data_IF_649327353602
#
_entry.id   IF_649327353602
#
_cell.length_a   1.000
_cell.length_b   1.000
_cell.length_c   1.000
_cell.angle_alpha   90.00
_cell.angle_beta   90.00
_cell.angle_gamma   90.00
#
_symmetry.space_group_name_H-M   'P 1'
#
loop_
_entity.id
_entity.type
_entity.pdbx_description
1 polymer ?
#
# COMPACT_ATOMS: atom_id res chain seq x y z
N UNK A 1 -14.96 14.08 15.94
CA UNK A 1 -14.17 13.60 15.08
C UNK A 1 -14.59 13.48 13.42
N UNK A 2 -13.74 14.34 13.45
CA UNK A 2 -14.21 14.44 11.59
C UNK A 2 -12.66 13.77 10.99
N UNK A 3 -13.11 13.00 10.38
CA UNK A 3 -11.61 12.25 9.48
C UNK A 3 -11.88 12.54 7.73
N UNK A 4 -10.83 13.48 7.35
CA UNK A 4 -11.30 13.74 6.06
C UNK A 4 -10.22 12.61 5.11
N UNK A 5 -10.36 12.10 4.00
CA UNK A 5 -9.38 11.27 3.28
C UNK A 5 -8.97 12.40 2.01
N UNK A 6 -7.96 12.55 1.75
CA UNK A 6 -7.29 13.00 0.33
C UNK A 6 -5.90 12.13 -0.23
N UNK A 7 -5.59 12.92 -1.30
CA UNK A 7 -4.61 12.30 -2.14
C UNK A 7 -3.41 13.23 -1.17
N UNK A 8 -2.09 12.17 -0.99
CA UNK A 8 -1.17 12.34 -0.68
C UNK A 8 -0.46 13.37 -1.49
N UNK A 9 0.12 14.90 -0.76
CA UNK A 9 1.20 15.91 -1.23
C UNK A 9 2.45 15.42 -1.24
N UNK A 10 3.09 16.23 -1.97
CA UNK A 10 4.66 16.12 -1.30
C UNK A 10 4.81 16.57 -0.02
N UNK A 11 3.80 17.81 0.74
CA UNK A 11 4.21 18.01 2.14
C UNK A 11 3.24 17.34 2.92
N UNK A 12 3.14 15.92 2.94
CA UNK A 12 2.47 15.07 3.86
C UNK A 12 3.78 13.66 3.94
N UNK A 13 4.78 13.86 3.01
CA UNK A 13 6.03 12.88 3.56
C UNK A 13 6.08 12.40 4.62
N UNK A 14 6.88 13.65 5.22
CA UNK A 14 7.08 13.09 6.79
C UNK A 14 6.11 12.36 7.51
N UNK A 15 4.75 12.70 7.88
CA UNK A 15 3.89 11.88 8.11
C UNK A 15 3.77 10.57 7.68
N UNK A 16 3.77 10.36 6.26
CA UNK A 16 3.83 9.12 5.61
C UNK A 16 4.79 8.15 6.25
N UNK A 17 6.08 8.84 6.11
CA UNK A 17 7.15 8.19 6.63
C UNK A 17 6.83 7.51 8.29
N UNK A 18 6.55 8.59 9.00
CA UNK A 18 6.18 8.02 10.17
C UNK A 18 5.20 7.01 10.51
N UNK A 19 4.04 7.55 9.65
CA UNK A 19 3.22 6.20 10.12
C UNK A 19 3.70 4.90 9.23
N UNK A 20 4.40 5.00 8.20
CA UNK A 20 5.18 3.60 7.41
C UNK A 20 6.02 2.82 8.88
N UNK A 21 6.74 3.56 9.79
CA UNK A 21 7.48 3.12 10.54
C UNK A 21 6.40 2.17 11.40
N UNK A 22 5.49 3.32 11.71
CA UNK A 22 4.52 2.51 13.07
C UNK A 22 3.87 1.28 12.54
N UNK A 23 3.63 1.05 11.00
CA UNK A 23 3.22 -0.23 9.99
C UNK A 23 4.10 -1.19 10.24
N UNK A 24 5.27 -1.11 10.27
CA UNK A 24 6.69 -1.68 10.37
C UNK A 24 6.55 -1.99 11.46
N UNK A 25 6.29 -1.90 12.42
CA UNK A 25 6.30 -1.90 13.77
C UNK A 25 5.55 -2.98 14.10
N UNK A 26 4.05 -2.41 14.25
CA UNK A 26 2.86 -3.43 13.67
C UNK A 26 3.53 -4.90 13.65
N UNK A 27 3.53 -5.05 11.79
CA UNK A 27 4.35 -6.19 11.51
C UNK A 27 5.34 -6.67 12.00
N UNK A 28 6.19 -6.07 12.50
CA UNK A 28 7.11 -6.63 13.42
C UNK A 28 8.26 -6.65 12.19
N UNK A 29 8.48 -5.78 11.46
CA UNK A 29 9.25 -5.65 10.19
C UNK A 29 10.29 -4.59 10.56
N UNK A 30 10.24 -3.63 11.87
CA UNK A 30 11.13 -2.97 11.79
C UNK A 30 12.62 -2.82 11.15
N UNK A 31 13.36 -3.89 11.51
CA UNK A 31 14.53 -3.63 10.83
C UNK A 31 14.80 -3.90 9.11
N UNK A 32 13.47 -3.70 8.37
CA UNK A 32 13.56 -3.88 7.09
C UNK A 32 13.12 -2.43 6.53
N UNK A 33 12.49 -1.41 7.49
CA UNK A 33 12.13 -0.79 7.34
C UNK A 33 13.02 0.81 6.79
N UNK A 34 13.66 0.83 5.76
CA UNK A 34 14.74 2.07 4.99
C UNK A 34 13.88 3.00 4.52
N UNK A 35 12.69 3.54 4.71
CA UNK A 35 11.79 4.38 3.75
C UNK A 35 12.19 5.66 4.46
N UNK A 36 12.68 6.77 3.53
CA UNK A 36 13.11 7.73 4.17
C UNK A 36 12.13 8.90 3.28
N UNK A 37 12.23 10.51 3.28
CA UNK A 37 11.26 11.13 2.68
C UNK A 37 11.71 11.26 1.22
N UNK A 38 13.24 11.05 0.66
CA UNK A 38 13.72 10.81 -0.41
C UNK A 38 13.15 9.99 -1.02
N UNK A 39 13.60 9.04 -0.50
CA UNK A 39 13.43 7.57 -1.36
C UNK A 39 11.48 7.95 -1.63
N UNK A 40 10.96 8.55 -0.63
CA UNK A 40 9.43 8.24 -0.83
C UNK A 40 8.85 9.29 -2.14
N UNK A 41 9.59 10.29 -1.81
CA UNK A 41 9.47 11.38 -2.71
C UNK A 41 9.83 10.58 -4.23
N UNK A 42 11.00 10.21 -4.20
CA UNK A 42 11.37 9.46 -6.09
C UNK A 42 10.14 8.50 -6.32
N UNK A 43 9.60 7.95 -5.12
CA UNK A 43 8.36 6.65 -5.96
C UNK A 43 7.34 7.29 -6.37
N UNK A 44 6.85 8.51 -5.61
CA UNK A 44 5.43 9.24 -5.59
C UNK A 44 5.67 10.58 -6.73
N UNK A 45 6.37 11.22 -6.45
CA UNK A 45 6.71 12.43 -7.19
C UNK A 45 7.56 13.08 -8.23
N UNK A 46 9.14 12.22 -8.33
CA UNK A 46 9.78 12.32 -9.68
C UNK A 46 9.08 12.09 -10.62
N UNK A 47 10.03 12.19 -11.78
CA UNK A 47 9.23 12.61 -13.00
C UNK A 47 8.60 10.84 -13.71
N UNK A 48 9.62 9.90 -13.37
CA UNK A 48 9.06 8.62 -13.51
C UNK A 48 8.53 7.74 -12.03
N UNK A 49 7.69 8.46 -10.74
CA UNK A 49 7.69 8.34 -10.03
C UNK A 49 5.56 7.37 -10.44
N UNK A 50 5.64 6.39 -9.69
CA UNK A 50 4.94 5.81 -10.47
C UNK A 50 3.62 5.21 -8.83
N UNK A 51 3.87 5.91 -7.71
CA UNK A 51 3.03 5.36 -6.36
C UNK A 51 2.46 6.30 -6.03
N UNK A 52 1.03 5.97 -5.97
CA UNK A 52 -0.32 7.11 -5.61
C UNK A 52 -0.66 6.39 -4.14
N UNK A 53 -1.24 7.57 -3.55
CA UNK A 53 -1.66 7.48 -2.35
C UNK A 53 -2.79 8.28 -1.64
N UNK A 54 -3.18 7.91 -0.46
CA UNK A 54 -4.23 8.37 0.60
C UNK A 54 -3.77 8.53 1.56
N UNK A 55 -4.13 9.62 2.23
CA UNK A 55 -4.21 10.27 3.29
C UNK A 55 -5.30 10.11 4.12
N UNK A 56 -5.18 9.80 5.47
CA UNK A 56 -6.46 10.08 6.38
C UNK A 56 -6.20 10.78 7.57
N UNK A 57 -6.81 12.43 7.86
CA UNK A 57 -6.03 13.10 8.40
C UNK A 57 -7.52 13.30 9.51
N UNK A 58 -6.98 13.78 11.03
CA UNK A 58 -8.34 14.12 12.20
C UNK A 58 -7.86 15.55 12.38
N UNK A 59 -8.14 16.47 11.85
CA UNK A 59 -7.48 18.00 11.96
C UNK A 59 -6.38 17.98 11.22
N UNK A 60 -5.52 18.23 11.84
CA UNK A 60 -3.70 18.81 11.45
C UNK A 60 -3.12 17.25 11.31
N UNK A 61 -3.81 15.96 12.32
CA UNK A 61 -2.90 15.09 12.55
C UNK A 61 -3.43 14.07 11.43
N UNK A 62 -2.21 13.26 11.21
CA UNK A 62 -2.16 12.23 9.86
C UNK A 62 -2.94 11.20 10.96
N UNK A 63 -3.13 10.22 10.42
CA UNK A 63 -3.82 9.01 11.59
C UNK A 63 -4.28 7.95 10.56
N UNK A 64 -4.08 7.89 9.08
CA UNK A 64 -3.98 6.61 8.21
C UNK A 64 -3.59 6.85 7.11
N UNK A 65 -2.56 5.99 6.27
CA UNK A 65 -2.56 5.94 5.16
C UNK A 65 -2.79 4.62 3.98
N UNK A 66 -2.94 4.55 2.67
CA UNK A 66 -2.74 3.98 2.10
C UNK A 66 -1.54 4.13 0.83
N UNK A 67 -1.05 3.15 0.29
CA UNK A 67 -0.12 3.42 -0.79
C UNK A 67 -0.58 2.46 -1.52
N UNK A 68 -0.81 3.15 -3.09
CA UNK A 68 -1.04 1.81 -4.37
C UNK A 68 -0.67 2.36 -5.19
N UNK A 69 0.05 1.47 -6.14
CA UNK A 69 1.10 1.68 -8.00
C UNK A 69 -0.16 0.85 -8.59
N UNK A 70 0.30 0.90 -10.07
CA UNK A 70 -0.40 0.30 -11.42
C UNK A 70 0.12 -1.04 -11.32
N UNK A 71 -0.64 -2.12 -11.77
CA UNK A 71 -0.51 -3.84 -11.96
C UNK A 71 -0.93 -3.78 -13.50
N UNK A 72 -1.11 -4.89 -13.48
CA UNK A 72 -0.90 -5.81 -15.26
C UNK A 72 -0.93 -7.35 -14.71
N UNK A 73 -2.29 -7.96 -15.23
CA UNK A 73 -2.79 -8.62 -15.16
C UNK A 73 -2.78 -10.12 -16.94
N UNK A 74 -1.52 -10.35 -17.35
CA UNK A 74 -1.23 -10.90 -18.58
C UNK A 74 -2.26 -11.80 -18.73
N UNK A 75 -2.59 -12.96 -18.10
CA UNK A 75 -3.60 -13.81 -18.81
C UNK A 75 -5.21 -13.00 -18.67
N UNK A 76 -5.52 -11.95 -18.35
CA UNK A 76 -6.71 -11.25 -18.60
C UNK A 76 -6.42 -9.88 -19.52
N UNK A 77 -5.24 -9.88 -19.64
CA UNK A 77 -5.21 -8.17 -20.66
C UNK A 77 -5.22 -7.09 -20.14
N UNK A 78 -5.45 -6.99 -18.62
CA UNK A 78 -6.13 -6.02 -17.72
C UNK A 78 -5.33 -5.08 -16.73
N UNK A 79 -5.35 -4.00 -16.68
CA UNK A 79 -4.91 -2.80 -16.43
C UNK A 79 -5.27 -3.25 -14.65
N UNK A 80 -4.68 -3.01 -13.56
CA UNK A 80 -5.23 -2.50 -11.88
C UNK A 80 -4.83 -1.46 -11.20
N UNK A 81 -4.88 -1.70 -10.23
CA UNK A 81 -4.33 -1.49 -9.22
C UNK A 81 -3.29 -2.56 -8.12
N UNK A 82 -2.04 -2.04 -7.27
CA UNK A 82 -1.26 -2.98 -6.36
C UNK A 82 -1.61 -2.36 -5.23
N UNK A 83 -2.65 -2.68 -4.23
CA UNK A 83 -2.59 -1.84 -2.89
C UNK A 83 -1.25 -2.68 -2.26
N UNK A 84 -0.29 -1.23 -2.22
CA UNK A 84 1.03 -1.82 -1.80
C UNK A 84 0.61 -1.88 0.04
N UNK A 85 0.42 -0.49 0.65
CA UNK A 85 0.28 -0.84 2.23
C UNK A 85 -1.07 -0.32 2.61
N UNK A 86 -1.93 -0.47 3.36
CA UNK A 86 -2.69 0.00 4.55
C UNK A 86 -2.83 0.05 5.73
N UNK A 87 -2.54 1.33 6.27
CA UNK A 87 -2.68 1.02 7.89
C UNK A 87 -3.65 2.56 8.53
N UNK A 88 -3.85 2.10 9.89
CA UNK A 88 -4.61 2.69 10.52
C UNK A 88 -4.17 2.95 11.91
N UNK A 89 -3.81 4.11 12.41
CA UNK A 89 -3.14 3.96 13.74
C UNK A 89 -3.77 3.33 15.04
N UNK A 90 -3.72 2.80 16.09
CA UNK A 90 -4.68 1.91 16.86
C UNK A 90 -5.44 2.54 16.99
N UNK A 91 -5.92 3.97 17.85
CA UNK A 91 -6.98 4.53 18.44
C UNK A 91 -7.74 5.02 17.46
N UNK A 92 -7.69 4.69 15.88
CA UNK A 92 -8.48 4.59 14.43
C UNK A 92 -9.52 3.76 14.29
N UNK A 93 -8.96 2.45 14.99
CA UNK A 93 -9.38 1.34 14.38
C UNK A 93 -10.90 1.69 14.91
N UNK A 94 -11.43 0.50 13.67
CA UNK A 94 -12.90 0.30 14.31
C UNK A 94 -13.60 1.21 14.06
N UNK A 95 -13.89 2.44 12.91
CA UNK A 95 -14.47 3.66 12.81
C UNK A 95 -14.70 3.44 11.37
N UNK A 96 -14.84 2.17 10.74
CA UNK A 96 -14.95 2.14 9.33
C UNK A 96 -14.02 2.73 8.65
N UNK A 97 -12.74 3.65 8.77
CA UNK A 97 -11.75 3.86 8.54
C UNK A 97 -10.95 3.25 6.94
N UNK A 98 -10.84 2.19 7.74
CA UNK A 98 -10.16 1.14 6.15
C UNK A 98 -11.39 0.68 5.10
N UNK A 99 -12.74 0.49 5.68
CA UNK A 99 -13.52 0.59 4.67
C UNK A 99 -13.85 1.88 3.82
N UNK A 100 -13.81 2.75 4.56
CA UNK A 100 -13.73 4.24 3.46
C UNK A 100 -12.04 4.03 3.07
N UNK A 101 -11.23 3.89 3.01
CA UNK A 101 -9.68 4.09 1.79
C UNK A 101 -10.16 3.49 0.94
N UNK A 102 -10.12 1.98 1.48
CA UNK A 102 -10.66 1.22 0.25
C UNK A 102 -11.63 1.24 -0.39
N UNK A 103 -12.64 1.97 -0.55
CA UNK A 103 -13.72 2.69 -1.13
C UNK A 103 -13.21 3.44 -2.26
N UNK A 104 -12.10 4.56 -1.53
CA UNK A 104 -11.88 5.53 -2.08
C UNK A 104 -10.59 4.70 -3.48
N UNK A 105 -9.84 3.77 -3.14
CA UNK A 105 -8.73 3.27 -4.12
C UNK A 105 -9.81 2.57 -4.99
N UNK A 106 -10.78 2.07 -4.63
CA UNK A 106 -11.93 1.56 -5.15
C UNK A 106 -12.48 2.69 -6.72
N UNK A 107 -12.89 3.76 -6.34
CA UNK A 107 -13.08 4.81 -6.86
C UNK A 107 -12.34 5.68 -7.68
N UNK A 108 -11.04 5.46 -7.19
CA UNK A 108 -9.51 5.79 -8.16
C UNK A 108 -9.48 4.95 -8.96
N UNK A 109 -9.52 3.76 -8.98
CA UNK A 109 -8.96 2.60 -10.22
C UNK A 109 -10.59 2.65 -11.03
N UNK A 110 -11.62 2.79 -10.59
CA UNK A 110 -12.73 2.62 -11.55
C UNK A 110 -13.17 3.73 -12.43
N UNK A 111 -12.53 5.36 -11.96
CA UNK A 111 -12.33 6.64 -12.42
C UNK A 111 -11.02 6.30 -13.71
N UNK A 112 -10.36 5.59 -13.31
CA UNK A 112 -9.08 5.12 -14.26
C UNK A 112 -9.47 3.84 -15.82
N UNK A 113 -10.92 3.70 -15.44
CA UNK A 113 -11.09 2.04 -16.14
C UNK A 113 -10.74 0.80 -15.98
N UNK A 114 -9.88 0.54 -14.38
CA UNK A 114 -8.78 -0.13 -13.81
C UNK A 114 -10.57 -1.00 -13.17
N UNK A 115 -10.05 -2.39 -13.18
CA UNK A 115 -11.42 -3.10 -12.91
C UNK A 115 -10.96 -4.26 -11.65
N UNK A 116 -9.86 -4.15 -11.44
CA UNK A 116 -9.21 -5.16 -10.16
C UNK A 116 -8.14 -4.20 -9.01
N UNK A 117 -8.09 -4.74 -7.77
CA UNK A 117 -6.78 -4.38 -7.27
C UNK A 117 -6.27 -5.72 -6.43
N UNK A 118 -5.54 -5.68 -6.57
CA UNK A 118 -4.63 -6.43 -6.07
C UNK A 118 -3.62 -6.31 -4.77
N UNK A 119 -3.19 -7.33 -4.24
CA UNK A 119 -2.80 -7.15 -2.70
C UNK A 119 -2.24 -8.36 -2.04
N UNK A 120 -1.27 -8.02 -1.13
CA UNK A 120 -1.07 -9.39 -0.13
C UNK A 120 -1.09 -9.18 1.57
N UNK A 121 -1.16 -9.99 2.25
CA UNK A 121 -1.72 -9.96 3.50
C UNK A 121 -0.62 -11.12 4.75
N UNK A 122 0.35 -10.51 5.51
CA UNK A 122 1.11 -11.43 5.73
C UNK A 122 0.18 -12.52 6.60
N UNK A 123 0.56 -14.20 6.30
CA UNK A 123 -0.18 -14.73 6.92
C UNK A 123 -0.91 -14.91 8.44
N UNK A 124 -0.18 -14.52 9.53
CA UNK A 124 -0.21 -14.29 10.85
C UNK A 124 -1.42 -13.04 11.10
N UNK A 125 -1.81 -12.02 9.76
CA UNK A 125 -2.47 -11.19 10.08
C UNK A 125 -4.09 -11.54 10.00
N UNK A 126 -4.71 -12.55 10.55
CA UNK A 126 -5.91 -12.66 10.68
C UNK A 126 -7.10 -11.46 10.54
N UNK A 127 -6.81 -10.39 11.30
CA UNK A 127 -7.62 -9.30 11.37
C UNK A 127 -7.95 -8.78 10.14
N UNK A 128 -6.63 -8.66 9.48
CA UNK A 128 -6.57 -8.20 8.10
C UNK A 128 -7.65 -9.15 6.99
N UNK A 129 -6.87 -10.25 6.96
CA UNK A 129 -7.65 -11.34 6.02
C UNK A 129 -9.07 -11.48 6.42
N UNK A 130 -9.38 -11.25 7.49
CA UNK A 130 -11.05 -11.44 7.81
C UNK A 130 -11.80 -9.80 7.07
N UNK A 131 -10.87 -8.93 7.34
CA UNK A 131 -11.95 -7.61 6.91
C UNK A 131 -12.01 -7.60 5.28
N UNK A 132 -10.77 -8.12 4.64
CA UNK A 132 -10.90 -8.06 3.19
C UNK A 132 -12.40 -9.68 2.70
N UNK A 133 -11.99 -10.33 3.58
CA UNK A 133 -12.81 -11.21 2.86
C UNK A 133 -14.29 -10.81 3.21
N UNK A 134 -14.43 -10.15 4.19
CA UNK A 134 -15.56 -9.73 4.41
C UNK A 134 -16.21 -8.43 3.26
N UNK A 135 -15.49 -8.20 2.37
CA UNK A 135 -15.47 -7.15 1.83
C UNK A 135 -15.28 -7.77 0.32
N UNK A 136 -15.26 -8.89 0.06
CA UNK A 136 -15.77 -10.11 -1.13
C UNK A 136 -14.36 -9.97 -1.89
N UNK A 137 -13.33 -9.89 -1.24
CA UNK A 137 -11.44 -10.45 -1.70
C UNK A 137 -11.83 -11.52 -1.84
N UNK A 138 -10.93 -12.49 -2.91
CA UNK A 138 -10.98 -13.41 -3.48
C UNK A 138 -9.09 -13.77 -2.73
N UNK A 139 -8.58 -15.11 -2.00
CA UNK A 139 -7.96 -15.74 -1.58
C UNK A 139 -7.49 -16.47 -2.31
N UNK A 140 -6.12 -16.56 -3.06
CA UNK A 140 -5.36 -17.32 -4.22
C UNK A 140 -4.52 -18.05 -2.83
N UNK A 141 -5.08 -19.07 -2.40
CA UNK A 141 -3.96 -20.12 -1.65
C UNK A 141 -3.20 -20.99 -2.71
N UNK A 142 -3.24 -21.07 -3.51
CA UNK A 142 -1.73 -21.84 -4.35
C UNK A 142 -0.63 -20.85 -4.84
N UNK A 143 -0.45 -19.73 -4.13
CA UNK A 143 0.60 -18.87 -4.77
C UNK A 143 1.31 -18.84 -3.64
N UNK A 144 2.58 -18.80 -4.26
CA UNK A 144 4.33 -18.23 -3.86
C UNK A 144 4.33 -17.06 -4.16
N UNK A 145 5.01 -16.04 -2.83
CA UNK A 145 5.36 -15.00 -3.24
C UNK A 145 6.98 -15.38 -3.53
N UNK A 146 7.40 -14.83 -4.47
CA UNK A 146 9.26 -14.52 -4.27
C UNK A 146 9.92 -13.22 -4.66
N UNK A 147 11.46 -12.83 -4.26
CA UNK A 147 11.74 -12.01 -4.48
C UNK A 147 13.06 -12.18 -4.53
N UNK A 148 13.94 -11.50 -5.75
CA UNK A 148 15.39 -11.27 -5.87
C UNK A 148 15.98 -9.92 -5.49
N UNK A 149 16.66 -9.74 -4.23
CA UNK A 149 17.15 -8.30 -3.54
C UNK A 149 18.59 -8.84 -3.12
N UNK A 150 19.16 -7.91 -2.67
CA UNK A 150 20.80 -7.68 -2.38
C UNK A 150 21.25 -8.58 -3.28
N UNK A 151 22.52 -9.15 -2.82
CA UNK A 151 23.51 -9.89 -3.50
C UNK A 151 22.77 -11.09 -4.68
N UNK A 152 21.61 -11.98 -4.49
CA UNK A 152 21.07 -12.36 -5.16
C UNK A 152 20.91 -11.66 -6.34
N UNK A 153 20.19 -10.99 -6.13
CA UNK A 153 19.53 -9.59 -7.45
C UNK A 153 21.10 -9.13 -8.64
N UNK A 154 21.79 -8.75 -7.59
CA UNK A 154 23.24 -8.25 -8.16
C UNK A 154 24.10 -9.52 -9.02
N UNK A 155 24.25 -10.66 -8.50
CA UNK A 155 24.65 -11.07 -9.35
C UNK A 155 23.80 -11.78 -10.18
N UNK A 156 22.68 -12.23 -10.58
CA UNK A 156 21.44 -12.19 -11.67
C UNK A 156 21.83 -11.15 -12.71
N UNK A 157 21.64 -9.77 -12.12
CA UNK A 157 21.77 -8.94 -13.03
C UNK A 157 23.28 -8.73 -14.09
N UNK A 158 24.45 -9.46 -13.13
CA UNK A 158 25.71 -9.63 -14.06
C UNK A 158 25.80 -10.97 -15.11
N UNK A 159 24.92 -11.91 -14.87
CA UNK A 159 25.09 -12.67 -15.69
C UNK A 159 25.12 -12.36 -17.58
N UNK A 160 26.06 -13.07 -18.02
CA UNK A 160 26.08 -13.29 -19.60
C UNK A 160 24.56 -13.37 -19.73
N UNK A 161 24.22 -12.64 -20.97
CA UNK A 161 22.92 -13.75 -21.96
C UNK A 161 23.39 -14.64 -22.62
#
# INVERSE_FOLDING_TARGET
MQISIRKITESDLADIVRLLRDFAEYEKLSEYCEVTVERLYAAMFAADGFVGGLIAMDGETAVAFALFHPNFSSFRGERGLYLEDIYITAAYRRHNLGERLLREIARIADSRGLTRIDFQVLAWNEPAVKFYLKHGAEHNEGENHFKFVGDAFKTLSELPA
#
